data_IF_874943958428
#
_entry.id   IF_874943958428
#
_cell.length_a   1.000
_cell.length_b   1.000
_cell.length_c   1.000
_cell.angle_alpha   90.00
_cell.angle_beta   90.00
_cell.angle_gamma   90.00
#
_symmetry.space_group_name_H-M   'P 1'
#
loop_
_entity.id
_entity.type
_entity.pdbx_description
1 polymer ?
#
# COMPACT_ATOMS: atom_id res chain seq x y z
N UNK A 1 28.60 10.35 11.15
CA UNK A 1 27.62 9.54 9.97
C UNK A 1 27.09 10.48 9.28
N UNK A 2 27.47 10.46 7.93
CA UNK A 2 26.73 11.65 7.14
C UNK A 2 25.82 10.80 6.27
N UNK A 3 24.13 11.17 6.82
CA UNK A 3 23.68 10.43 5.84
C UNK A 3 23.53 11.57 4.13
N UNK A 4 23.77 10.53 3.61
CA UNK A 4 23.67 11.38 1.72
C UNK A 4 22.27 12.02 2.11
N UNK A 5 22.36 12.79 0.66
CA UNK A 5 21.29 13.61 0.29
C UNK A 5 20.00 12.70 -0.24
N UNK A 6 20.49 11.66 -0.82
CA UNK A 6 19.35 10.35 -0.95
C UNK A 6 18.36 10.26 0.31
N UNK A 7 19.56 9.70 1.37
CA UNK A 7 18.73 9.39 2.44
C UNK A 7 17.77 9.86 2.99
N UNK A 8 18.45 11.60 3.08
CA UNK A 8 17.38 12.23 3.71
C UNK A 8 15.93 12.47 3.02
N UNK A 9 15.77 12.79 1.37
CA UNK A 9 15.00 12.59 0.31
C UNK A 9 14.47 11.31 0.75
N UNK A 10 14.84 10.04 1.01
CA UNK A 10 14.07 8.68 0.92
C UNK A 10 13.28 8.81 2.03
N UNK A 11 13.85 9.78 3.11
CA UNK A 11 12.78 9.82 4.67
C UNK A 11 11.62 10.88 4.88
N UNK A 12 11.94 11.92 3.99
CA UNK A 12 10.57 12.91 3.84
C UNK A 12 9.41 12.36 2.50
N UNK A 13 9.79 11.51 1.78
CA UNK A 13 8.78 10.49 0.87
C UNK A 13 8.30 9.18 2.06
N UNK A 14 8.72 8.92 2.50
CA UNK A 14 8.30 8.18 3.48
C UNK A 14 7.26 8.52 4.10
N UNK A 15 7.48 9.78 4.89
CA UNK A 15 6.46 10.10 6.12
C UNK A 15 5.18 11.20 4.58
N UNK A 16 5.87 11.41 3.82
CA UNK A 16 4.76 11.48 2.95
C UNK A 16 3.58 10.59 2.59
N UNK A 17 4.05 9.16 2.23
CA UNK A 17 2.98 7.83 2.12
C UNK A 17 2.40 8.11 3.26
N UNK A 18 2.27 8.79 4.84
CA UNK A 18 1.75 8.29 6.30
C UNK A 18 1.08 9.64 6.19
N UNK A 19 0.83 10.73 5.56
CA UNK A 19 0.31 11.77 5.23
C UNK A 19 -1.18 11.95 4.91
N UNK A 20 -1.85 11.54 5.55
CA UNK A 20 -3.75 11.55 5.23
C UNK A 20 -4.03 13.01 4.35
N UNK A 21 -4.74 13.02 3.24
CA UNK A 21 -5.70 14.15 2.47
C UNK A 21 -6.13 15.28 2.87
N UNK A 22 -6.62 14.92 4.17
CA UNK A 22 -7.26 15.47 5.47
C UNK A 22 -6.50 16.42 5.98
N UNK A 23 -5.17 16.52 5.99
CA UNK A 23 -4.03 17.17 6.67
C UNK A 23 -3.88 18.40 5.97
N UNK A 24 -3.07 18.75 4.34
CA UNK A 24 -2.64 19.43 3.68
C UNK A 24 -3.93 19.42 2.17
N UNK A 25 -4.90 18.52 1.74
CA UNK A 25 -5.23 18.54 0.71
C UNK A 25 -5.67 20.07 -0.29
N UNK A 26 -6.37 20.87 0.86
CA UNK A 26 -6.80 21.89 1.01
C UNK A 26 -5.36 23.09 0.46
N UNK A 27 -4.47 22.88 0.85
CA UNK A 27 -2.98 23.69 0.82
C UNK A 27 -2.37 23.49 -0.13
N UNK A 28 -2.27 22.20 -0.26
CA UNK A 28 -1.16 21.86 -1.18
C UNK A 28 -1.68 20.34 -1.51
N UNK A 29 -2.15 20.08 -2.83
CA UNK A 29 -2.03 18.62 -3.29
C UNK A 29 -0.57 17.97 -3.41
N UNK A 30 0.31 18.31 -3.08
CA UNK A 30 1.60 17.65 -3.00
C UNK A 30 2.28 16.75 -1.80
N UNK A 31 1.55 17.65 -0.56
CA UNK A 31 1.35 17.02 0.91
C UNK A 31 0.43 16.34 1.07
N UNK A 32 0.34 15.13 0.43
CA UNK A 32 -0.52 13.79 0.64
C UNK A 32 0.07 12.23 -0.48
N UNK A 33 0.10 11.62 0.11
CA UNK A 33 0.01 9.95 -0.18
C UNK A 33 -0.83 9.97 -1.64
N UNK A 34 -1.64 10.27 -1.70
CA UNK A 34 -2.86 10.02 -3.24
C UNK A 34 -2.44 9.69 -4.38
N UNK A 35 -1.12 10.63 -4.80
CA UNK A 35 -0.48 10.21 -5.83
C UNK A 35 0.65 9.37 -5.95
N UNK A 36 1.19 8.92 -4.88
CA UNK A 36 1.45 6.98 -4.37
C UNK A 36 1.09 6.45 -4.53
N UNK A 37 -0.37 6.40 -3.72
CA UNK A 37 -0.96 5.57 -4.08
C UNK A 37 -2.04 4.97 -4.80
N UNK A 38 -1.80 5.80 -5.76
CA UNK A 38 -2.13 5.77 -7.36
C UNK A 38 -1.49 4.82 -7.86
N UNK A 39 -0.12 5.24 -8.06
CA UNK A 39 1.46 4.36 -8.45
C UNK A 39 1.32 2.95 -8.06
N UNK A 40 1.12 2.99 -7.00
CA UNK A 40 0.87 1.59 -5.45
C UNK A 40 -0.09 0.86 -5.92
N UNK A 41 -1.65 1.65 -6.71
CA UNK A 41 -2.19 0.60 -6.97
C UNK A 41 -2.15 -0.08 -8.25
N UNK A 42 -1.80 0.87 -8.90
CA UNK A 42 -1.64 0.07 -10.56
C UNK A 42 -0.25 -0.50 -10.42
N UNK A 43 1.10 -0.47 -9.74
CA UNK A 43 2.36 -1.31 -9.61
C UNK A 43 1.41 -2.66 -8.72
N UNK A 44 0.52 -3.04 -8.24
CA UNK A 44 0.47 -3.92 -7.59
C UNK A 44 -0.96 -4.86 -8.30
N UNK A 45 -1.29 -4.18 -8.98
CA UNK A 45 -2.54 -4.61 -10.34
C UNK A 45 -1.55 -5.60 -11.21
N UNK A 46 -0.86 -4.61 -11.97
CA UNK A 46 0.36 -5.24 -12.96
C UNK A 46 0.95 -6.62 -12.09
N UNK A 47 1.90 -6.30 -11.17
CA UNK A 47 2.03 -7.64 -10.02
C UNK A 47 1.51 -8.83 -9.99
N UNK A 48 0.27 -8.62 -9.80
CA UNK A 48 -0.78 -9.64 -9.33
C UNK A 48 -1.36 -10.14 -10.78
N UNK A 49 -1.72 -9.46 -12.09
CA UNK A 49 -1.69 -10.13 -13.28
C UNK A 49 -0.97 -10.59 -13.89
N UNK A 50 0.13 -9.88 -13.70
CA UNK A 50 1.82 -10.52 -13.93
C UNK A 50 1.58 -12.21 -13.81
N UNK A 51 1.57 -12.50 -12.18
CA UNK A 51 1.58 -13.36 -11.23
C UNK A 51 0.61 -14.72 -12.00
N UNK A 52 -0.20 -14.35 -11.63
CA UNK A 52 -1.90 -14.77 -12.08
C UNK A 52 -1.53 -16.06 -13.60
N UNK A 53 -1.30 -14.55 -14.26
CA UNK A 53 -1.35 -15.04 -15.93
C UNK A 53 0.20 -16.09 -15.64
N UNK A 54 1.20 -16.18 -15.31
CA UNK A 54 2.14 -17.22 -15.17
C UNK A 54 1.56 -18.45 -14.15
N UNK A 55 0.73 -18.01 -13.07
CA UNK A 55 0.66 -19.74 -12.78
C UNK A 55 -0.76 -20.29 -13.54
N UNK A 56 -1.28 -19.95 -14.16
CA UNK A 56 -2.65 -19.95 -14.85
C UNK A 56 -2.73 -19.87 -16.68
N UNK A 57 -1.28 -20.11 -16.88
CA UNK A 57 -1.83 -20.22 -18.36
C UNK A 57 -2.60 -20.53 -18.88
N UNK A 58 -3.28 -21.66 -19.07
CA UNK A 58 -4.29 -22.23 -19.71
C UNK A 58 -5.56 -21.82 -19.17
N UNK A 59 -5.86 -20.91 -18.12
CA UNK A 59 -7.27 -19.91 -17.51
C UNK A 59 -7.98 -19.40 -18.72
N UNK A 60 -8.94 -19.41 -18.77
CA UNK A 60 -10.11 -18.54 -19.43
C UNK A 60 -9.84 -17.01 -18.91
N UNK A 61 -9.94 -15.87 -19.72
CA UNK A 61 -9.55 -14.79 -19.84
C UNK A 61 -10.51 -14.27 -18.99
N UNK A 62 -11.57 -14.61 -19.01
CA UNK A 62 -12.77 -14.31 -17.40
C UNK A 62 -12.51 -14.52 -16.23
N UNK A 63 -11.84 -16.01 -16.18
CA UNK A 63 -11.65 -16.56 -14.83
C UNK A 63 -10.30 -15.28 -13.95
N UNK A 64 -9.54 -15.27 -15.13
CA UNK A 64 -8.44 -14.35 -14.53
C UNK A 64 -8.60 -12.97 -13.84
N UNK A 65 -9.87 -12.40 -15.16
CA UNK A 65 -9.98 -10.91 -14.30
C UNK A 65 -10.83 -10.98 -13.26
N UNK A 66 -11.84 -12.21 -12.70
CA UNK A 66 -12.62 -12.19 -11.68
C UNK A 66 -11.95 -12.38 -10.20
N UNK A 67 -10.69 -13.33 -10.49
CA UNK A 67 -10.12 -13.72 -9.91
C UNK A 67 -8.79 -12.41 -9.35
N UNK A 68 -8.42 -11.96 -10.26
CA UNK A 68 -6.93 -10.76 -10.29
C UNK A 68 -8.06 -9.88 -9.25
N UNK A 69 -9.60 -9.17 -9.65
CA UNK A 69 -10.68 -8.51 -9.02
C UNK A 69 -10.68 -8.91 -7.76
N UNK A 70 -10.99 -10.34 -7.13
CA UNK A 70 -11.21 -10.68 -5.98
C UNK A 70 -9.51 -10.63 -5.10
N UNK A 71 -8.96 -10.52 -5.76
CA UNK A 71 -7.33 -10.54 -4.58
C UNK A 71 -6.90 -8.78 -4.37
N UNK A 72 -7.09 -7.90 -5.41
CA UNK A 72 -6.93 -6.96 -4.94
C UNK A 72 -8.26 -5.88 -4.45
N UNK A 73 -9.33 -6.28 -4.43
CA UNK A 73 -10.44 -5.57 -4.19
C UNK A 73 -10.70 -6.20 -2.10
N UNK A 74 -10.19 -6.99 -1.60
CA UNK A 74 -10.77 -7.66 -0.88
C UNK A 74 -10.32 -8.23 0.64
N UNK A 75 -8.68 -8.19 0.62
CA UNK A 75 -7.86 -9.07 1.67
C UNK A 75 -6.87 -8.48 2.78
N UNK A 76 -5.38 -8.57 1.53
CA UNK A 76 -4.71 -8.02 2.03
C UNK A 76 -3.89 -6.46 2.17
N UNK A 77 -4.33 -5.70 1.48
CA UNK A 77 -4.05 -4.51 1.23
C UNK A 77 -4.42 -3.51 2.88
N UNK A 78 -3.33 -3.27 3.71
CA UNK A 78 -3.43 -2.34 4.57
C UNK A 78 -3.51 -3.28 6.01
N UNK A 79 -3.60 -5.10 5.99
CA UNK A 79 -3.72 -6.03 7.43
C UNK A 79 -2.35 -6.30 7.46
N UNK A 80 -1.63 -5.89 6.62
CA UNK A 80 -0.25 -6.21 7.60
C UNK A 80 0.34 -4.55 8.39
N UNK A 81 -0.09 -3.45 7.91
CA UNK A 81 -0.24 -2.63 8.93
C UNK A 81 -0.94 -2.39 10.19
N UNK A 82 -2.43 -3.31 9.86
CA UNK A 82 -2.97 -2.87 11.00
C UNK A 82 -2.69 -4.22 12.12
N UNK A 83 -2.25 -4.96 11.40
CA UNK A 83 -1.34 -6.44 12.45
C UNK A 83 -0.06 -5.32 13.34
N UNK A 84 0.70 -4.54 12.58
CA UNK A 84 1.75 -4.06 13.27
C UNK A 84 1.83 -2.81 14.02
N UNK A 85 0.34 -2.64 14.22
CA UNK A 85 -0.13 -1.35 14.86
C UNK A 85 0.51 0.30 13.82
N UNK A 86 0.78 0.14 13.18
CA UNK A 86 1.17 0.83 12.10
C UNK A 86 0.32 2.25 11.81
N UNK A 87 -0.67 1.38 11.69
CA UNK A 87 -2.15 2.83 11.87
C UNK A 87 -2.25 4.08 12.57
N UNK A 88 -1.85 3.64 13.74
CA UNK A 88 -1.26 5.02 14.92
C UNK A 88 -0.47 5.77 14.13
N UNK A 89 0.74 5.69 13.30
CA UNK A 89 1.25 6.88 12.54
C UNK A 89 1.25 7.72 11.29
N UNK A 90 0.20 7.20 11.04
CA UNK A 90 -0.65 7.91 9.89
C UNK A 90 -1.37 9.45 10.49
N UNK A 91 -0.32 10.13 9.83
CA UNK A 91 -0.89 11.80 10.09
C UNK A 91 -2.38 12.21 9.90
N UNK A 92 -3.20 12.27 10.35
CA UNK A 92 -4.50 12.85 9.91
C UNK A 92 -4.92 14.46 10.47
N UNK A 93 -5.50 14.75 9.59
CA UNK A 93 -5.95 16.13 10.60
C UNK A 93 -6.93 16.02 12.23
N UNK A 94 -6.63 17.53 12.64
CA UNK A 94 -6.35 17.09 14.40
C UNK A 94 -8.10 16.87 14.67
N UNK A 95 -9.09 17.47 13.68
CA UNK A 95 -10.49 17.45 13.20
C UNK A 95 -10.79 15.60 13.48
N UNK A 96 -10.54 15.04 12.50
CA UNK A 96 -10.94 13.67 11.92
C UNK A 96 -10.17 12.65 12.55
N UNK A 97 -9.19 12.82 13.42
CA UNK A 97 -7.82 11.76 13.86
C UNK A 97 -9.09 10.90 14.31
N UNK A 98 -9.86 11.64 15.88
CA UNK A 98 -10.36 10.42 16.27
C UNK A 98 -11.87 9.65 15.51
N UNK A 99 -12.27 10.29 14.49
CA UNK A 99 -13.23 9.36 13.73
C UNK A 99 -12.26 8.26 13.22
N UNK A 100 -10.85 8.72 12.57
CA UNK A 100 -10.07 7.30 12.19
C UNK A 100 -9.91 6.24 13.04
N UNK A 101 -9.58 6.75 14.57
CA UNK A 101 -9.36 5.94 15.22
C UNK A 101 -10.15 4.71 15.79
N UNK A 102 -11.43 5.43 15.87
CA UNK A 102 -12.80 4.65 16.23
C UNK A 102 -13.41 4.22 15.30
N UNK A 103 -13.47 4.18 14.43
CA UNK A 103 -14.24 3.86 13.20
C UNK A 103 -13.33 2.79 12.28
N UNK A 104 -13.51 1.57 12.92
CA UNK A 104 -12.59 0.64 11.52
C UNK A 104 -13.28 0.98 10.14
N UNK A 105 -14.33 1.16 10.06
CA UNK A 105 -14.48 1.33 8.45
C UNK A 105 -14.30 2.56 7.42
N UNK A 106 -13.56 4.05 8.33
CA UNK A 106 -12.67 4.60 7.94
C UNK A 106 -11.30 4.39 7.96
N UNK A 107 -10.67 3.68 8.99
CA UNK A 107 -9.54 3.19 9.51
C UNK A 107 -9.03 2.58 8.29
N UNK A 108 -10.03 1.45 7.54
CA UNK A 108 -8.87 0.46 6.86
C UNK A 108 -8.66 0.22 5.44
N UNK A 109 -9.34 1.70 4.98
CA UNK A 109 -9.27 2.00 3.64
C UNK A 109 -7.84 3.11 3.71
N UNK A 110 -7.86 3.59 5.22
CA UNK A 110 -6.56 4.69 5.11
C UNK A 110 -5.53 4.08 4.98
N UNK A 111 -5.57 2.64 6.17
CA UNK A 111 -4.44 1.99 6.08
C UNK A 111 -3.79 1.09 4.80
N UNK A 112 -5.24 0.83 4.19
CA UNK A 112 -4.77 0.47 2.58
C UNK A 112 -3.89 1.05 1.33
N UNK A 113 -4.66 2.58 1.55
CA UNK A 113 -3.90 3.69 0.93
C UNK A 113 -2.68 3.94 1.45
N UNK A 114 -2.10 4.18 2.12
CA UNK A 114 -1.07 3.91 3.00
C UNK A 114 0.10 2.68 2.43
N UNK A 115 -0.72 1.90 2.66
CA UNK A 115 0.30 0.35 1.82
C UNK A 115 0.72 0.86 0.51
N UNK A 116 -0.52 1.33 -0.40
CA UNK A 116 -0.35 0.96 -1.27
C UNK A 116 0.89 2.40 -2.07
N UNK A 117 0.54 3.34 -0.95
CA UNK A 117 1.91 4.39 -1.29
C UNK A 117 2.96 4.19 -1.25
N UNK A 118 3.51 3.07 -0.44
CA UNK A 118 4.59 2.71 -0.13
C UNK A 118 5.32 1.80 -1.04
N UNK A 119 3.72 0.95 -1.35
CA UNK A 119 4.52 -0.03 -2.27
C UNK A 119 4.78 0.99 -4.33
N UNK A 120 4.15 2.37 -4.01
CA UNK A 120 4.43 3.75 -5.03
C UNK A 120 5.85 4.38 -4.99
N UNK A 121 6.32 4.15 -3.54
CA UNK A 121 7.47 5.11 -3.39
C UNK A 121 8.39 3.97 -3.44
N UNK A 122 8.22 2.68 -3.28
CA UNK A 122 9.45 1.37 -3.59
C UNK A 122 9.27 1.51 -4.91
N UNK A 123 8.37 1.21 -5.63
CA UNK A 123 8.59 1.67 -7.52
C UNK A 123 9.05 2.37 -7.73
N UNK A 124 9.14 3.79 -7.53
CA UNK A 124 9.44 5.36 -7.80
C UNK A 124 11.69 5.58 -7.54
N UNK A 125 11.68 4.37 -6.31
CA UNK A 125 12.76 4.30 -5.75
C UNK A 125 14.16 2.76 -5.79
N UNK A 126 12.87 1.77 -6.04
CA UNK A 126 13.74 0.38 -6.80
C UNK A 126 13.45 -0.45 -7.86
N UNK A 127 11.99 0.01 -8.18
CA UNK A 127 11.60 -0.48 -9.54
C UNK A 127 10.45 -1.53 -8.94
N UNK A 128 10.02 -1.96 -10.28
CA UNK A 128 9.12 -3.50 -10.08
C UNK A 128 9.39 -4.41 -9.55
N UNK A 129 10.91 -4.83 -9.79
CA UNK A 129 10.83 -6.39 -9.55
C UNK A 129 11.19 -6.36 -7.78
N UNK A 130 11.71 -5.18 -7.04
CA UNK A 130 11.85 -5.42 -5.89
C UNK A 130 10.64 -5.13 -4.58
N UNK A 131 9.90 -3.72 -5.73
CA UNK A 131 8.52 -4.15 -5.27
C UNK A 131 7.61 -5.76 -5.26
N UNK A 132 7.82 -6.56 -6.32
CA UNK A 132 7.27 -7.70 -5.96
C UNK A 132 8.05 -8.15 -4.89
N UNK A 133 8.98 -8.35 -4.95
CA UNK A 133 9.48 -8.58 -3.73
C UNK A 133 9.03 -8.87 -2.35
N UNK A 134 9.12 -7.23 -1.80
CA UNK A 134 8.25 -6.15 -0.95
C UNK A 134 6.74 -7.22 -0.66
N UNK A 135 5.86 -6.84 -1.97
CA UNK A 135 4.47 -7.41 -1.78
C UNK A 135 4.28 -8.72 -1.10
N UNK A 136 5.24 -9.81 -1.51
CA UNK A 136 5.23 -11.21 -1.37
C UNK A 136 6.14 -11.73 0.04
N UNK A 137 7.02 -11.06 0.16
CA UNK A 137 7.97 -11.05 1.18
C UNK A 137 7.35 -10.40 2.59
N UNK A 138 7.24 -9.40 2.94
CA UNK A 138 6.90 -8.86 3.68
C UNK A 138 5.17 -8.11 4.00
N UNK A 139 4.54 -8.05 3.27
CA UNK A 139 3.20 -7.73 3.66
C UNK A 139 2.45 -8.74 3.08
N UNK A 140 2.53 -9.78 2.63
CA UNK A 140 2.11 -11.13 2.77
C UNK A 140 1.26 -11.52 1.82
N UNK A 141 1.11 -10.86 0.32
CA UNK A 141 0.01 -11.22 -0.34
C UNK A 141 0.22 -12.62 -1.05
N UNK A 142 -1.16 -13.17 -0.59
CA UNK A 142 -1.22 -14.56 -1.04
C UNK A 142 -0.72 -15.04 0.29
N UNK A 143 0.01 -15.35 1.22
CA UNK A 143 0.64 -16.07 2.14
C UNK A 143 -0.72 -16.15 3.28
N UNK A 144 -1.25 -17.51 2.88
CA UNK A 144 -1.69 -18.41 3.62
C UNK A 144 -0.16 -19.24 4.44
N UNK A 145 -0.42 -18.24 5.44
CA UNK A 145 1.04 -19.02 6.75
C UNK A 145 0.15 -19.91 6.94
N UNK A 146 0.32 -21.03 7.40
CA UNK A 146 0.22 -22.40 7.75
C UNK A 146 -0.28 -21.70 9.40
N UNK A 147 -1.90 -21.77 9.67
CA UNK A 147 -2.41 -21.79 10.83
C UNK A 147 -1.46 -22.08 12.02
N UNK A 148 -0.31 -21.59 12.54
CA UNK A 148 0.31 -22.40 14.14
C UNK A 148 -0.71 -23.15 14.39
N UNK A 149 -0.36 -24.42 14.38
CA UNK A 149 -1.62 -25.11 15.28
C UNK A 149 -1.42 -24.98 16.92
#
# INVERSE_FOLDING_TARGET
MITTNSDVECLIYLQLCFMHPSKYKFEHPRFCYERLEYIGQKIQDLVMAERLLMKHLDAPGLWLQQRHRGLLMNKYCGRYLRAKHLHRVIIYDDRVQDTYEHNRRKRNPATTAVQQALHGLSYLVYGKRDVRRLMFEVFDFEQIQPKEV
#
